data_IF_887344085773
#
_entry.id   IF_887344085773
#
_cell.length_a   1.000
_cell.length_b   1.000
_cell.length_c   1.000
_cell.angle_alpha   90.00
_cell.angle_beta   90.00
_cell.angle_gamma   90.00
#
_symmetry.space_group_name_H-M   'P 1'
#
loop_
_entity.id
_entity.type
_entity.pdbx_description
1 polymer ?
#
# COMPACT_ATOMS: atom_id res chain seq x y z
N UNK A 1 6.18 0.83 -8.37
CA UNK A 1 5.35 1.55 -7.45
C UNK A 1 4.82 2.60 -8.42
N UNK A 2 3.98 2.56 -7.87
CA UNK A 2 2.99 4.14 -9.00
C UNK A 2 3.58 5.31 -8.06
N UNK A 3 2.89 6.19 -9.60
CA UNK A 3 3.44 7.45 -9.93
C UNK A 3 2.32 8.15 -9.37
N UNK A 4 2.09 9.38 -8.24
CA UNK A 4 1.31 10.08 -8.06
C UNK A 4 0.38 10.99 -8.85
N UNK A 5 1.12 11.42 -10.15
CA UNK A 5 0.95 12.18 -10.87
C UNK A 5 0.14 11.33 -12.14
N UNK A 6 0.70 10.16 -12.31
CA UNK A 6 -0.06 9.12 -13.30
C UNK A 6 -1.65 8.80 -13.31
N UNK A 7 -2.06 9.00 -14.67
CA UNK A 7 -3.09 8.92 -14.34
C UNK A 7 -3.93 7.64 -13.80
N UNK A 8 -4.96 7.16 -13.23
CA UNK A 8 -5.49 6.07 -12.77
C UNK A 8 -6.26 4.72 -13.65
N UNK A 9 -6.10 5.58 -14.45
CA UNK A 9 -6.82 4.28 -15.95
C UNK A 9 -5.36 3.56 -16.38
N UNK A 10 -4.16 4.25 -16.25
CA UNK A 10 -2.94 3.52 -16.95
C UNK A 10 -2.37 2.82 -15.95
N UNK A 11 -2.25 3.41 -14.43
CA UNK A 11 -1.83 2.27 -13.60
C UNK A 11 -2.64 1.35 -13.21
N UNK A 12 -3.93 1.13 -13.63
CA UNK A 12 -4.99 0.14 -13.42
C UNK A 12 -4.52 -0.62 -14.84
N UNK A 13 -4.39 -0.01 -16.08
CA UNK A 13 -4.25 -1.45 -17.15
C UNK A 13 -3.39 -2.29 -16.97
N UNK A 14 -1.91 -1.97 -16.13
CA UNK A 14 -1.23 -2.54 -15.63
C UNK A 14 -1.72 -4.12 -14.89
N UNK A 15 -3.19 -3.18 -13.73
CA UNK A 15 -3.66 -3.99 -13.13
C UNK A 15 -4.46 -5.23 -13.93
N UNK A 16 -5.87 -4.33 -14.99
CA UNK A 16 -5.82 -5.14 -15.88
C UNK A 16 -5.22 -6.83 -16.45
N UNK A 17 -3.90 -6.46 -16.69
CA UNK A 17 -2.92 -7.56 -17.40
C UNK A 17 -3.12 -8.83 -16.16
N UNK A 18 -3.35 -8.76 -15.08
CA UNK A 18 -2.61 -9.53 -13.97
C UNK A 18 -4.45 -10.79 -14.10
N UNK A 19 -5.21 -10.33 -13.77
CA UNK A 19 -6.61 -10.38 -13.42
C UNK A 19 -6.60 -11.25 -12.20
N UNK A 20 -5.53 -10.47 -11.01
CA UNK A 20 -5.99 -10.96 -10.01
C UNK A 20 -5.65 -9.49 -9.02
N UNK A 21 -5.93 -10.01 -7.83
CA UNK A 21 -6.08 -8.16 -6.71
C UNK A 21 -4.32 -8.28 -6.54
N UNK A 22 -4.11 -6.90 -5.90
CA UNK A 22 -2.71 -6.51 -6.16
C UNK A 22 -3.00 -5.55 -5.04
N UNK A 23 -1.60 -5.49 -4.79
CA UNK A 23 -1.47 -4.52 -3.89
C UNK A 23 -0.54 -3.07 -4.31
N UNK A 24 -1.85 -2.20 -4.39
CA UNK A 24 -0.51 -1.05 -5.02
C UNK A 24 0.27 -0.09 -3.81
N UNK A 25 1.26 0.42 -4.64
CA UNK A 25 2.54 0.88 -3.41
C UNK A 25 2.45 2.41 -4.20
N UNK A 26 2.94 3.20 -3.15
CA UNK A 26 3.08 4.87 -3.68
C UNK A 26 3.54 5.25 -2.53
N UNK A 27 4.39 5.87 -2.93
CA UNK A 27 4.94 7.55 -1.46
C UNK A 27 4.05 8.52 -2.13
N UNK A 28 3.53 9.17 -0.78
CA UNK A 28 3.15 10.53 -1.00
C UNK A 28 3.88 11.11 -0.93
N UNK A 29 4.36 12.12 -1.96
CA UNK A 29 4.84 13.60 -2.12
C UNK A 29 5.00 14.09 -1.04
N UNK A 30 3.58 14.31 -0.59
CA UNK A 30 4.02 15.49 0.46
C UNK A 30 4.34 15.15 1.99
N UNK A 31 4.12 13.84 2.38
CA UNK A 31 4.26 13.25 3.54
C UNK A 31 5.47 12.65 3.37
N UNK A 32 6.08 12.08 2.34
CA UNK A 32 6.91 11.02 2.17
C UNK A 32 6.47 9.56 3.03
N UNK A 33 5.40 9.09 3.23
CA UNK A 33 5.16 8.15 3.65
C UNK A 33 4.87 7.30 2.72
N UNK A 34 4.85 6.09 2.58
CA UNK A 34 4.43 4.89 1.85
C UNK A 34 3.00 4.72 1.84
N UNK A 35 2.15 4.66 1.46
CA UNK A 35 0.58 4.35 1.26
C UNK A 35 0.35 3.40 0.49
N UNK A 36 -0.48 2.49 0.79
CA UNK A 36 -0.43 1.19 0.28
C UNK A 36 -2.07 0.58 0.46
N UNK A 37 -2.89 0.62 -1.03
CA UNK A 37 -3.35 -0.11 -1.53
C UNK A 37 -4.16 -1.41 -1.94
N UNK A 38 -4.88 -2.10 -1.00
CA UNK A 38 -5.32 -3.74 -2.00
C UNK A 38 -6.42 -3.01 -2.70
N UNK A 39 -6.19 -3.75 -4.17
CA UNK A 39 -7.57 -3.53 -5.02
C UNK A 39 -7.72 -5.07 -5.21
N UNK A 40 -9.11 -5.33 -5.20
CA UNK A 40 -9.75 -6.35 -5.96
C UNK A 40 -10.14 -6.36 -7.28
N UNK A 41 -10.26 -7.44 -7.93
CA UNK A 41 -10.05 -7.64 -9.35
C UNK A 41 -11.73 -7.43 -9.47
N UNK A 42 -12.11 -6.75 -10.79
CA UNK A 42 -13.68 -6.34 -11.15
C UNK A 42 -14.50 -7.50 -10.63
N UNK A 43 -16.03 -7.29 -10.26
CA UNK A 43 -16.66 -8.41 -9.57
C UNK A 43 -17.75 -7.87 -10.13
N UNK A 44 -18.64 -8.94 -10.61
CA UNK A 44 -19.90 -8.59 -11.64
C UNK A 44 -21.18 -9.06 -10.37
N UNK A 45 -20.19 -9.41 -9.16
CA UNK A 45 -21.62 -9.37 -7.94
C UNK A 45 -22.21 -7.85 -7.55
N UNK A 46 -20.67 -6.58 -7.85
CA UNK A 46 -21.04 -5.39 -7.36
C UNK A 46 -22.04 -4.54 -8.15
N UNK A 47 -22.34 -3.79 -7.83
CA UNK A 47 -22.92 -2.92 -8.33
C UNK A 47 -22.15 -2.02 -9.41
N UNK A 48 -22.52 -2.03 -10.54
CA UNK A 48 -21.80 -1.52 -11.91
C UNK A 48 -21.86 0.51 -11.45
N UNK A 49 -20.74 0.65 -10.69
CA UNK A 49 -20.72 2.22 -10.88
C UNK A 49 -20.07 2.87 -11.61
N UNK A 50 -20.09 4.14 -11.80
CA UNK A 50 -20.04 5.36 -13.02
C UNK A 50 -17.98 5.04 -12.98
N UNK A 51 -17.78 5.32 -14.24
CA UNK A 51 -16.53 5.67 -14.77
C UNK A 51 -15.08 6.35 -14.55
N UNK A 52 -14.43 6.12 -13.10
CA UNK A 52 -13.86 7.49 -12.31
C UNK A 52 -13.20 8.47 -13.91
N UNK A 53 -13.41 9.96 -13.49
CA UNK A 53 -12.66 10.49 -14.49
C UNK A 53 -11.57 10.04 -15.14
N UNK A 54 -11.47 10.90 -16.49
CA UNK A 54 -10.23 10.66 -17.39
C UNK A 54 -9.01 10.93 -16.70
N UNK A 55 -9.37 12.04 -15.88
CA UNK A 55 -8.01 13.07 -15.51
C UNK A 55 -7.76 12.89 -13.87
N UNK A 56 -9.13 11.63 -13.38
CA UNK A 56 -7.96 11.31 -12.11
C UNK A 56 -7.41 10.55 -12.00
N UNK A 57 -5.94 11.25 -11.01
CA UNK A 57 -5.06 10.46 -10.60
C UNK A 57 -4.78 9.86 -9.84
N UNK A 58 -3.75 8.92 -9.88
CA UNK A 58 -3.35 8.29 -8.71
C UNK A 58 -3.40 8.84 -7.63
N UNK A 59 -2.41 9.60 -7.08
CA UNK A 59 -2.69 10.23 -5.70
C UNK A 59 -4.13 10.60 -5.78
N UNK A 60 -4.23 11.81 -6.14
CA UNK A 60 -5.93 11.41 -5.84
C UNK A 60 -6.63 10.59 -5.58
N UNK A 61 -6.60 9.73 -6.26
CA UNK A 61 -7.21 8.35 -5.79
C UNK A 61 -6.74 8.16 -4.45
N UNK A 62 -5.46 7.32 -4.98
CA UNK A 62 -4.90 7.13 -2.80
C UNK A 62 -5.46 7.99 -2.09
N UNK A 63 -5.77 9.44 -1.91
CA UNK A 63 -6.19 10.30 -0.87
C UNK A 63 -7.14 10.08 -0.63
N UNK A 64 -8.38 9.98 -1.59
CA UNK A 64 -9.87 9.87 -1.27
C UNK A 64 -10.02 8.32 -0.51
N UNK A 65 -9.10 7.07 -0.78
CA UNK A 65 -9.27 6.13 -0.15
C UNK A 65 -8.83 6.10 1.28
N UNK A 66 -7.58 6.57 1.28
CA UNK A 66 -6.99 6.83 2.43
C UNK A 66 -7.74 7.28 3.48
N UNK A 67 -8.53 8.14 2.95
CA UNK A 67 -9.46 9.17 4.00
C UNK A 67 -10.63 8.44 4.03
N UNK A 68 -11.16 7.61 3.48
CA UNK A 68 -12.34 6.39 4.01
C UNK A 68 -12.55 5.45 4.10
N UNK A 69 -10.99 4.87 3.87
CA UNK A 69 -10.89 3.14 4.52
C UNK A 69 -10.95 2.26 3.15
N UNK A 70 -11.96 2.75 2.20
CA UNK A 70 -12.60 1.71 1.54
C UNK A 70 -13.60 2.25 0.74
N UNK A 71 -13.15 2.10 -0.97
CA UNK A 71 -13.76 2.92 -1.94
C UNK A 71 -14.13 1.60 -3.46
N UNK A 72 -15.13 1.65 -3.38
CA UNK A 72 -15.87 1.14 -4.59
C UNK A 72 -15.44 2.07 -6.42
N UNK A 73 -14.89 1.70 -6.87
CA UNK A 73 -14.72 2.25 -8.21
C UNK A 73 -14.73 1.46 -9.74
N UNK A 74 -14.37 2.23 -10.72
CA UNK A 74 -14.33 1.34 -11.82
C UNK A 74 -13.69 2.24 -13.18
N UNK A 75 -12.84 2.22 -13.64
CA UNK A 75 -12.00 2.74 -14.91
C UNK A 75 -12.53 2.13 -16.01
N UNK A 76 -12.79 3.12 -16.85
CA UNK A 76 -13.86 2.88 -18.39
C UNK A 76 -13.40 1.63 -18.92
N UNK A 77 -12.22 1.22 -19.07
CA UNK A 77 -11.71 -0.21 -19.42
C UNK A 77 -12.44 -1.66 -18.53
N UNK A 78 -12.92 -1.64 -17.90
CA UNK A 78 -13.48 -2.36 -17.06
C UNK A 78 -15.08 -2.36 -17.13
N UNK A 79 -15.70 -3.41 -17.27
CA UNK A 79 -17.02 -3.81 -17.35
C UNK A 79 -17.66 -3.82 -16.25
N UNK A 80 -17.25 -4.28 -14.99
CA UNK A 80 -17.29 -4.62 -13.85
C UNK A 80 -16.58 -3.87 -12.57
N UNK A 81 -16.91 -3.01 -11.43
CA UNK A 81 -16.49 -2.36 -10.30
C UNK A 81 -15.78 -3.40 -9.69
N UNK A 82 -14.48 -2.14 -8.93
CA UNK A 82 -13.80 -3.36 -8.48
C UNK A 82 -13.92 -2.76 -6.95
N UNK A 83 -13.16 -3.00 -5.80
CA UNK A 83 -13.15 -2.63 -4.85
C UNK A 83 -11.56 -2.26 -4.30
N UNK A 84 -10.90 -1.05 -3.99
CA UNK A 84 -9.79 -0.06 -3.31
C UNK A 84 -10.21 -0.31 -2.07
N UNK A 85 -8.79 -1.04 -0.98
CA UNK A 85 -8.90 -0.99 0.57
C UNK A 85 -7.88 -0.66 1.16
N UNK A 86 -7.82 0.77 1.43
CA UNK A 86 -6.54 1.14 2.69
C UNK A 86 -5.97 0.22 3.38
N UNK A 87 -4.72 0.18 3.16
CA UNK A 87 -4.20 -0.93 3.96
C UNK A 87 -3.15 0.60 5.11
N UNK A 88 -3.70 -0.05 6.09
CA UNK A 88 -2.98 1.22 7.51
C UNK A 88 -1.62 0.72 7.31
N UNK A 89 -0.87 1.95 7.79
CA UNK A 89 0.33 1.71 8.78
C UNK A 89 0.39 0.58 9.98
N UNK A 90 2.14 0.08 9.80
CA UNK A 90 2.08 -0.40 10.80
C UNK A 90 1.77 0.49 11.94
N UNK A 91 2.06 1.42 12.16
CA UNK A 91 2.10 2.46 12.81
C UNK A 91 0.03 2.40 13.48
N UNK A 92 -0.73 2.48 12.79
CA UNK A 92 -2.09 2.58 12.58
C UNK A 92 -2.64 1.17 13.43
N UNK A 93 -1.85 0.08 12.37
CA UNK A 93 -2.08 -0.91 13.00
C UNK A 93 -2.11 -1.13 14.50
N UNK A 94 -0.96 -0.44 14.92
CA UNK A 94 -0.74 -0.48 16.27
C UNK A 94 -1.54 0.46 17.41
N UNK A 95 -1.97 1.58 17.20
CA UNK A 95 -2.18 2.24 17.74
C UNK A 95 -4.25 1.95 17.74
N UNK A 96 -4.51 0.99 16.46
CA UNK A 96 -5.98 0.55 16.67
C UNK A 96 -6.51 -0.52 17.67
N UNK A 97 -7.14 -0.11 18.72
CA UNK A 97 -7.40 -1.24 19.58
C UNK A 97 -7.50 -2.91 19.05
N UNK A 98 -6.65 -3.84 19.05
CA UNK A 98 -6.65 -4.74 18.54
C UNK A 98 -8.14 -5.42 18.98
N UNK A 99 -9.06 -5.31 17.38
CA UNK A 99 -9.97 -6.06 17.21
C UNK A 99 -9.81 -7.77 17.60
N UNK A 100 -9.83 -8.35 18.93
CA UNK A 100 -9.89 -9.51 19.54
C UNK A 100 -9.43 -10.48 18.66
N UNK A 101 -8.19 -10.78 18.26
CA UNK A 101 -7.68 -12.09 17.79
C UNK A 101 -6.95 -12.50 16.50
N UNK A 102 -6.85 -10.83 15.88
CA UNK A 102 -6.01 -10.99 14.36
C UNK A 102 -4.31 -10.36 14.37
N UNK A 103 -3.52 -11.20 14.49
CA UNK A 103 -2.18 -11.41 13.97
C UNK A 103 -1.70 -9.95 15.14
N UNK A 104 -1.27 -10.50 15.96
CA UNK A 104 0.29 -10.57 16.69
C UNK A 104 1.60 -9.65 15.59
N UNK A 105 1.51 -8.48 15.70
CA UNK A 105 3.23 -8.37 14.39
C UNK A 105 3.92 -8.95 15.54
N UNK A 106 5.19 -9.35 15.00
CA UNK A 106 6.39 -10.00 15.40
C UNK A 106 6.92 -8.46 16.17
N UNK A 107 6.74 -8.33 17.48
CA UNK A 107 7.70 -7.45 18.11
C UNK A 107 9.04 -7.82 17.83
N UNK A 108 9.42 -6.56 17.16
CA UNK A 108 10.73 -6.38 16.45
C UNK A 108 11.95 -5.79 17.68
N UNK A 109 12.34 -7.19 18.44
CA UNK A 109 13.48 -7.44 19.37
C UNK A 109 14.65 -6.39 18.96
N UNK A 110 14.20 -5.04 19.49
CA UNK A 110 15.49 -4.51 19.50
C UNK A 110 16.64 -5.01 20.61
N UNK A 111 17.44 -6.45 20.30
CA UNK A 111 18.43 -6.80 21.10
C UNK A 111 19.59 -6.89 19.88
N UNK A 112 20.16 -6.30 19.79
CA UNK A 112 21.52 -5.75 19.05
C UNK A 112 22.15 -4.97 20.08
N UNK A 113 22.42 -5.79 21.12
CA UNK A 113 23.03 -5.62 22.39
C UNK A 113 24.77 -5.32 21.67
N UNK A 114 24.94 -3.98 21.98
CA UNK A 114 26.46 -3.91 22.01
C UNK A 114 27.44 -4.76 21.75
N UNK A 115 28.13 -5.83 21.17
CA UNK A 115 29.84 -6.38 21.86
C UNK A 115 30.58 -5.43 20.94
N UNK A 116 30.99 -4.35 22.38
CA UNK A 116 32.39 -3.83 21.84
C UNK A 116 33.03 -4.99 22.26
N UNK A 117 33.64 -5.65 21.14
CA UNK A 117 35.15 -6.33 21.86
C UNK A 117 36.35 -5.71 21.14
N UNK A 118 36.62 -4.88 22.30
CA UNK A 118 38.20 -4.40 22.33
C UNK A 118 39.38 -5.48 21.95
N UNK A 119 39.69 -5.45 21.10
CA UNK A 119 40.95 -5.88 20.88
C UNK A 119 41.94 -5.42 19.63
N UNK A 120 42.52 -4.31 21.15
CA UNK A 120 44.08 -3.73 20.94
C UNK A 120 45.24 -4.54 20.69
N UNK A 121 46.12 -4.32 19.88
CA UNK A 121 46.72 -4.59 19.59
C UNK A 121 47.82 -5.75 20.17
N UNK A 122 48.99 -6.26 18.70
CA UNK A 122 50.38 -6.46 18.71
C UNK A 122 50.66 -6.94 17.05
N UNK A 123 51.84 -5.98 16.90
CA UNK A 123 52.73 -6.48 16.05
C UNK A 123 52.56 -7.97 14.91
N UNK A 124 53.14 -8.12 14.04
CA UNK A 124 54.57 -8.07 13.13
C UNK A 124 54.63 -8.31 11.76
N UNK A 125 55.88 -7.77 11.24
CA UNK A 125 56.00 -8.24 9.78
C UNK A 125 56.29 -9.74 9.38
N UNK A 126 56.16 -10.25 7.90
CA UNK A 126 56.95 -10.55 7.06
C UNK A 126 56.72 -10.35 5.94
#
# INVERSE_FOLDING_TARGET
>A
MINPQEKLSDAMAMVSVHARPVFLAMVDPESDHLQMLYVTTPQSALAVVDAASARKTSGDFFKEVMEQGSQEFRVAQWEYTAVALAVPSCEEMQKTPRANGRYRLPSRSQDVSRTSMQRSRVLECV
#
